data_IF_149441576780
#
_entry.id   IF_149441576780
#
_cell.length_a   1.000
_cell.length_b   1.000
_cell.length_c   1.000
_cell.angle_alpha   90.00
_cell.angle_beta   90.00
_cell.angle_gamma   90.00
#
_symmetry.space_group_name_H-M   'P 1'
#
loop_
_entity.id
_entity.type
_entity.pdbx_description
1 polymer ?
#
# COMPACT_ATOMS: atom_id res chain seq x y z
N UNK A 1 -5.44 17.66 -3.29
CA UNK A 1 -5.74 16.85 -2.26
C UNK A 1 -4.75 15.97 -2.13
N UNK A 2 -4.12 15.30 -0.81
CA UNK A 2 -3.16 14.62 -0.55
C UNK A 2 -3.81 13.21 -0.16
N UNK A 3 -2.81 12.11 -0.73
CA UNK A 3 -3.47 11.18 0.15
C UNK A 3 -2.34 10.54 0.76
N UNK A 4 -2.40 10.06 2.05
CA UNK A 4 -1.74 9.33 3.38
C UNK A 4 -2.29 8.08 4.10
N UNK A 5 -1.48 6.98 3.95
CA UNK A 5 -1.38 5.72 4.91
C UNK A 5 -0.65 5.54 5.80
N UNK A 6 -0.98 5.47 7.16
CA UNK A 6 -0.01 5.72 8.23
C UNK A 6 -0.42 4.43 8.99
N UNK A 7 1.05 3.67 9.38
CA UNK A 7 0.84 2.27 9.51
C UNK A 7 0.00 0.86 9.09
N UNK A 8 -0.80 1.21 7.57
CA UNK A 8 -1.65 0.08 7.06
C UNK A 8 -1.17 -1.12 7.08
N UNK A 9 -1.67 -2.47 7.50
CA UNK A 9 -1.29 -3.39 7.82
C UNK A 9 -3.03 -4.01 6.93
N UNK A 10 -2.52 -5.42 6.70
CA UNK A 10 -3.06 -6.21 6.08
C UNK A 10 -2.84 -7.89 6.37
N UNK A 11 -3.99 -8.30 6.59
CA UNK A 11 -4.13 -9.85 6.64
C UNK A 11 -5.41 -10.99 6.26
N UNK A 12 -4.41 -11.92 5.53
CA UNK A 12 -5.66 -12.90 5.08
C UNK A 12 -5.37 -13.88 5.94
N UNK A 13 -6.02 -14.98 6.45
CA UNK A 13 -5.61 -16.06 7.64
C UNK A 13 -4.36 -15.51 7.85
N UNK A 14 -3.92 -16.51 7.64
CA UNK A 14 -1.46 -16.86 7.95
C UNK A 14 -1.23 -15.69 7.10
N UNK A 15 -1.73 -15.43 5.82
CA UNK A 15 -0.83 -14.44 5.15
C UNK A 15 -1.12 -12.90 5.62
N UNK A 16 0.14 -12.69 5.84
CA UNK A 16 0.36 -11.10 5.70
C UNK A 16 0.64 -10.20 4.86
N UNK A 17 -0.69 -9.74 4.14
CA UNK A 17 -0.46 -8.95 2.48
C UNK A 17 0.49 -7.00 2.96
N UNK A 18 0.23 -6.90 3.44
CA UNK A 18 0.43 -5.84 4.45
C UNK A 18 1.02 -5.47 6.07
N UNK A 19 2.05 -4.82 5.98
CA UNK A 19 2.90 -4.69 7.32
C UNK A 19 3.56 -3.43 7.55
N UNK A 20 2.74 -2.97 8.32
CA UNK A 20 2.65 -1.15 8.95
C UNK A 20 3.34 -0.27 7.70
N UNK A 21 2.74 -0.38 6.64
CA UNK A 21 3.09 0.75 5.33
C UNK A 21 2.43 2.12 5.64
N UNK A 22 3.80 3.08 5.37
CA UNK A 22 3.42 4.68 5.97
C UNK A 22 3.61 5.02 4.44
N UNK A 23 2.84 5.81 3.42
CA UNK A 23 3.13 6.05 2.30
C UNK A 23 2.55 7.87 2.31
N UNK A 24 2.93 8.36 1.29
CA UNK A 24 2.53 10.23 1.31
C UNK A 24 2.12 9.77 -0.26
N UNK A 25 1.24 10.89 -0.71
CA UNK A 25 1.10 10.93 -2.20
C UNK A 25 0.94 12.39 -2.37
N UNK A 26 1.66 13.22 -2.56
CA UNK A 26 1.13 14.97 -2.84
C UNK A 26 0.55 14.95 -3.86
N UNK A 27 -0.47 16.08 -3.54
CA UNK A 27 -1.11 16.55 -5.21
C UNK A 27 -0.52 16.59 -5.96
N UNK A 28 -1.20 15.85 -7.02
CA UNK A 28 -1.10 16.28 -8.49
C UNK A 28 0.28 15.23 -8.45
N UNK A 29 0.43 14.77 -7.79
CA UNK A 29 1.90 13.64 -7.65
C UNK A 29 1.19 12.35 -8.23
N UNK A 30 2.49 11.73 -9.15
CA UNK A 30 1.86 9.96 -9.90
C UNK A 30 2.74 9.40 -9.11
N UNK A 31 2.10 8.59 -8.70
CA UNK A 31 2.85 6.91 -7.74
C UNK A 31 2.58 6.04 -8.88
N UNK A 32 4.31 5.34 -8.52
CA UNK A 32 3.85 3.91 -9.43
C UNK A 32 4.34 2.82 -8.05
N UNK A 33 3.37 1.53 -8.28
CA UNK A 33 3.80 0.71 -7.40
C UNK A 33 4.11 -0.52 -8.18
N UNK A 34 5.69 -0.87 -7.82
CA UNK A 34 6.36 -1.42 -8.54
C UNK A 34 6.75 -3.18 -7.41
N UNK A 35 7.27 -4.30 -8.09
CA UNK A 35 7.67 -5.41 -7.10
C UNK A 35 6.83 -6.81 -7.67
N UNK A 36 6.94 -7.77 -7.07
CA UNK A 36 6.56 -9.26 -7.86
C UNK A 36 5.22 -9.39 -7.73
N UNK A 37 4.54 -10.29 -8.47
CA UNK A 37 3.27 -10.37 -8.06
C UNK A 37 3.36 -11.40 -6.07
N UNK A 38 2.31 -10.79 -5.81
CA UNK A 38 1.63 -11.37 -4.56
C UNK A 38 2.46 -10.30 -3.24
N UNK A 39 3.00 -8.91 -3.55
CA UNK A 39 3.45 -8.33 -3.12
C UNK A 39 2.62 -7.14 -1.84
N UNK A 40 1.33 -7.71 -2.23
CA UNK A 40 0.58 -6.34 -1.73
C UNK A 40 0.08 -5.33 -2.61
N UNK A 41 0.61 -4.78 -3.95
CA UNK A 41 0.36 -3.74 -4.34
C UNK A 41 -1.16 -3.43 -4.64
N UNK A 42 -1.93 -4.81 -5.12
CA UNK A 42 -3.41 -4.53 -5.47
C UNK A 42 -4.21 -4.51 -4.15
N UNK A 43 -3.51 -4.94 -3.18
CA UNK A 43 -4.12 -4.86 -1.41
C UNK A 43 -4.16 -3.13 -1.09
N UNK A 44 -2.81 -2.48 -1.08
CA UNK A 44 -2.56 -1.28 -1.22
C UNK A 44 -3.26 -0.09 -1.60
N UNK A 45 -4.31 -0.82 -2.74
CA UNK A 45 -4.64 0.27 -3.85
C UNK A 45 -6.72 -0.17 -3.82
N UNK A 46 -6.81 -1.42 -2.58
CA UNK A 46 -8.27 -1.86 -2.40
C UNK A 46 -8.67 -1.07 -1.15
#
# INVERSE_FOLDING_TARGET
MRVRFESVSKQFGAHTALRAIDLEVASGECLVLLGPSGCGKTTLLR
#
